data_IF_936714517232
#
_entry.id   IF_936714517232
#
_cell.length_a   1.000
_cell.length_b   1.000
_cell.length_c   1.000
_cell.angle_alpha   90.00
_cell.angle_beta   90.00
_cell.angle_gamma   90.00
#
_symmetry.space_group_name_H-M   'P 1'
#
loop_
_entity.id
_entity.type
_entity.pdbx_description
1 polymer ?
#
# COMPACT_ATOMS: atom_id res chain seq x y z
N UNK A 1 7.72 -13.76 10.02
CA UNK A 1 8.60 -12.93 9.71
C UNK A 1 10.18 -13.46 10.06
N UNK A 2 10.33 -13.64 11.62
CA UNK A 2 11.73 -13.93 12.61
C UNK A 2 12.49 -15.25 12.00
N UNK A 3 10.80 -15.75 12.01
CA UNK A 3 11.25 -17.56 11.85
C UNK A 3 11.43 -17.72 10.03
N UNK A 4 10.82 -16.96 8.99
CA UNK A 4 11.40 -16.89 7.98
C UNK A 4 12.26 -16.70 7.48
N UNK A 5 12.99 -15.24 8.21
CA UNK A 5 14.39 -14.82 8.47
C UNK A 5 15.62 -15.75 8.74
N UNK A 6 14.81 -16.58 9.93
CA UNK A 6 15.93 -17.75 10.31
C UNK A 6 15.80 -18.96 9.44
N UNK A 7 15.02 -19.40 9.23
CA UNK A 7 15.36 -20.42 7.90
C UNK A 7 15.82 -19.60 6.78
N UNK A 8 15.72 -18.65 6.50
CA UNK A 8 16.81 -18.40 5.28
C UNK A 8 17.91 -17.80 5.65
N UNK A 9 18.47 -17.36 7.16
CA UNK A 9 19.48 -17.76 7.94
C UNK A 9 20.37 -18.89 7.79
N UNK A 10 19.49 -20.61 8.14
CA UNK A 10 19.92 -21.49 8.15
C UNK A 10 20.02 -22.28 6.58
N UNK A 11 19.30 -21.50 5.65
CA UNK A 11 19.95 -22.26 4.18
C UNK A 11 21.25 -21.66 4.11
N UNK A 12 21.11 -20.40 3.89
CA UNK A 12 22.77 -19.36 4.19
C UNK A 12 23.67 -20.45 4.65
N UNK A 13 23.83 -20.76 5.94
CA UNK A 13 24.91 -21.12 6.30
C UNK A 13 24.75 -22.56 6.42
N UNK A 14 23.88 -23.46 5.62
CA UNK A 14 24.21 -24.65 5.24
C UNK A 14 24.71 -24.55 3.74
N UNK A 15 24.19 -23.45 2.98
CA UNK A 15 25.39 -23.67 1.85
C UNK A 15 26.78 -23.06 1.58
N UNK A 16 26.84 -22.43 2.82
CA UNK A 16 28.33 -22.00 3.11
C UNK A 16 28.88 -23.44 3.78
N UNK A 17 28.78 -24.30 4.18
CA UNK A 17 29.12 -25.18 4.20
C UNK A 17 29.25 -26.30 3.65
N UNK A 18 28.27 -26.70 2.68
CA UNK A 18 28.56 -27.20 1.07
C UNK A 18 29.51 -26.90 0.37
N UNK A 19 29.80 -25.29 0.62
CA UNK A 19 31.09 -24.95 -0.59
C UNK A 19 32.18 -25.05 -0.03
N UNK A 20 32.60 -25.71 1.03
CA UNK A 20 33.78 -26.28 1.37
C UNK A 20 34.69 -24.67 2.03
N UNK A 21 34.39 -23.61 2.18
CA UNK A 21 34.81 -22.23 2.45
C UNK A 21 36.03 -22.45 4.01
N UNK A 22 36.59 -21.58 4.05
CA UNK A 22 37.37 -21.89 5.40
C UNK A 22 36.59 -21.17 6.43
N UNK A 23 37.00 -21.85 7.81
CA UNK A 23 36.41 -21.25 8.86
C UNK A 23 36.64 -19.85 8.84
N UNK A 24 37.69 -19.24 8.68
CA UNK A 24 37.86 -17.61 8.64
C UNK A 24 37.61 -17.08 7.46
N UNK A 25 37.27 -17.56 6.39
CA UNK A 25 36.10 -16.89 5.55
C UNK A 25 35.10 -17.04 5.56
N UNK A 26 34.16 -17.76 6.15
CA UNK A 26 33.00 -18.01 7.03
C UNK A 26 32.83 -17.20 7.89
N UNK A 27 33.74 -16.75 8.85
CA UNK A 27 33.45 -16.00 9.44
C UNK A 27 33.53 -13.97 9.28
N UNK A 28 34.71 -13.80 8.48
CA UNK A 28 34.49 -12.41 7.69
C UNK A 28 33.38 -12.40 6.85
N UNK A 29 32.46 -13.55 5.86
CA UNK A 29 31.55 -13.25 5.74
C UNK A 29 30.70 -12.84 6.58
N UNK A 30 29.92 -13.73 7.62
CA UNK A 30 29.27 -13.84 8.36
C UNK A 30 29.09 -11.97 9.73
N UNK A 31 30.25 -11.70 9.65
CA UNK A 31 30.67 -10.29 10.17
C UNK A 31 30.08 -9.49 8.96
N UNK A 32 30.29 -9.70 8.16
CA UNK A 32 30.16 -8.53 6.67
C UNK A 32 28.45 -8.42 6.59
N UNK A 33 27.77 -9.93 6.78
CA UNK A 33 26.21 -9.81 6.91
C UNK A 33 25.42 -9.74 8.34
N UNK A 34 26.22 -9.90 9.18
CA UNK A 34 26.03 -9.19 10.75
C UNK A 34 26.17 -7.85 10.90
N UNK A 35 26.66 -7.02 10.57
CA UNK A 35 27.07 -5.47 10.46
C UNK A 35 25.21 -4.87 10.22
N UNK A 36 25.40 -3.95 10.99
CA UNK A 36 24.06 -3.51 11.09
C UNK A 36 23.52 -2.79 9.68
N UNK A 37 22.67 -2.72 9.40
CA UNK A 37 22.48 -1.94 7.81
C UNK A 37 22.33 -0.39 8.28
N UNK A 38 23.08 0.38 7.56
CA UNK A 38 23.36 2.07 7.88
C UNK A 38 21.89 2.33 7.56
N UNK A 39 21.17 2.98 8.79
CA UNK A 39 19.97 3.95 8.44
C UNK A 39 19.75 4.29 7.09
N UNK A 40 20.85 5.37 6.66
CA UNK A 40 21.09 5.94 5.39
C UNK A 40 20.75 5.15 3.96
N UNK A 41 21.25 3.47 4.61
CA UNK A 41 20.73 2.73 3.25
C UNK A 41 19.09 2.57 3.35
N UNK A 42 19.13 2.24 4.59
CA UNK A 42 17.32 1.70 4.59
C UNK A 42 16.74 3.34 3.99
N UNK A 43 16.78 4.51 4.35
CA UNK A 43 16.21 5.70 4.38
C UNK A 43 16.39 5.82 2.72
N UNK A 44 17.73 5.88 2.25
CA UNK A 44 17.48 5.87 0.45
C UNK A 44 17.00 4.51 -0.15
N UNK A 45 16.67 3.58 0.17
CA UNK A 45 15.84 2.39 -0.60
C UNK A 45 14.30 2.52 -0.50
N UNK A 46 14.02 3.24 0.69
CA UNK A 46 11.95 3.57 0.82
C UNK A 46 12.04 4.91 0.24
N UNK A 47 13.09 6.10 0.25
CA UNK A 47 13.05 7.61 -0.04
C UNK A 47 12.96 7.82 -1.69
N UNK A 48 13.91 6.91 -2.25
CA UNK A 48 14.15 6.87 -3.72
C UNK A 48 12.81 6.93 -4.47
N UNK A 49 11.23 5.97 -4.40
CA UNK A 49 10.14 5.66 -5.04
C UNK A 49 9.45 6.19 -4.27
N UNK A 50 9.77 7.11 -3.27
CA UNK A 50 9.14 8.51 -2.82
C UNK A 50 9.43 9.79 -3.73
N UNK A 51 10.51 9.64 -3.46
CA UNK A 51 10.99 11.04 -4.29
C UNK A 51 10.57 11.09 -5.76
N UNK A 52 11.04 9.95 -6.85
CA UNK A 52 10.27 10.08 -7.65
C UNK A 52 9.03 10.28 -8.11
N UNK A 53 8.16 9.21 -7.50
CA UNK A 53 6.41 9.46 -7.51
C UNK A 53 6.35 10.91 -7.34
N UNK A 54 6.58 11.57 -6.07
CA UNK A 54 6.59 12.97 -5.95
C UNK A 54 7.07 13.73 -6.77
N UNK A 55 8.31 13.49 -7.71
CA UNK A 55 8.46 14.46 -8.96
C UNK A 55 8.11 14.65 -10.00
N UNK A 56 7.47 13.27 -10.37
CA UNK A 56 6.42 12.91 -11.54
C UNK A 56 5.14 13.84 -11.24
N UNK A 57 4.47 13.71 -9.76
CA UNK A 57 3.39 14.72 -9.67
C UNK A 57 3.42 15.62 -9.87
N UNK A 58 4.72 16.88 -9.23
CA UNK A 58 4.59 18.10 -9.36
C UNK A 58 4.96 18.03 -10.70
N UNK A 59 5.97 17.21 -11.44
CA UNK A 59 6.06 17.58 -13.11
C UNK A 59 4.86 17.86 -14.27
N UNK A 60 3.63 17.10 -13.42
CA UNK A 60 2.28 17.09 -14.66
C UNK A 60 2.00 17.78 -14.14
N UNK A 61 2.17 18.56 -12.96
CA UNK A 61 1.17 20.15 -12.49
C UNK A 61 2.13 21.52 -12.93
N UNK A 62 3.32 21.61 -12.71
CA UNK A 62 4.04 22.46 -12.89
C UNK A 62 4.86 22.53 -14.65
N UNK A 63 4.97 21.74 -15.12
CA UNK A 63 5.44 21.65 -16.71
C UNK A 63 4.77 21.22 -17.49
N UNK A 64 4.29 22.21 -18.40
CA UNK A 64 4.24 21.49 -20.39
C UNK A 64 4.77 20.59 -20.34
N UNK A 65 3.86 19.61 -21.14
CA UNK A 65 4.38 18.91 -21.99
C UNK A 65 5.42 18.84 -23.08
N UNK A 66 6.58 17.90 -22.18
CA UNK A 66 8.16 17.89 -22.85
C UNK A 66 8.56 16.68 -23.20
N UNK A 67 9.62 16.17 -23.54
CA UNK A 67 10.13 15.20 -23.89
C UNK A 67 10.75 14.92 -22.53
N UNK A 68 11.43 15.86 -21.67
CA UNK A 68 12.29 15.53 -20.29
C UNK A 68 11.19 16.00 -19.44
N UNK A 69 9.69 15.90 -19.46
CA UNK A 69 8.75 15.61 -18.53
C UNK A 69 8.27 14.12 -19.04
N UNK A 70 8.12 13.70 -19.81
CA UNK A 70 7.93 12.51 -19.99
C UNK A 70 8.88 11.27 -19.41
N UNK A 71 9.86 11.58 -19.83
CA UNK A 71 11.95 10.71 -18.72
C UNK A 71 10.75 11.08 -17.28
N UNK A 72 10.89 11.76 -16.82
CA UNK A 72 10.36 12.04 -15.41
C UNK A 72 9.28 11.14 -14.96
N UNK A 73 7.89 11.68 -15.53
CA UNK A 73 6.86 10.99 -15.63
C UNK A 73 7.24 9.47 -15.60
N UNK A 74 7.83 9.00 -16.58
CA UNK A 74 8.28 7.47 -16.49
C UNK A 74 9.02 7.03 -15.40
N UNK A 75 10.16 7.56 -14.82
CA UNK A 75 10.45 7.18 -13.75
C UNK A 75 10.13 7.51 -12.65
N UNK A 76 9.58 8.30 -12.28
CA UNK A 76 8.26 8.66 -10.88
C UNK A 76 6.80 7.38 -11.39
N UNK A 77 6.36 7.03 -12.50
CA UNK A 77 5.76 5.98 -12.18
C UNK A 77 5.91 4.86 -11.41
N UNK A 78 4.58 4.95 -10.17
CA UNK A 78 4.93 3.63 -9.36
C UNK A 78 5.88 2.50 -9.74
N UNK A 79 4.89 1.92 -10.34
CA UNK A 79 5.62 0.42 -10.98
C UNK A 79 7.26 1.06 -11.30
N UNK A 80 7.49 1.67 -12.16
CA UNK A 80 8.82 1.79 -12.33
C UNK A 80 9.73 2.34 -10.93
N UNK A 81 9.22 3.11 -10.49
CA UNK A 81 9.91 3.49 -9.34
C UNK A 81 10.03 2.38 -8.53
N UNK A 82 9.05 1.57 -7.66
CA UNK A 82 8.73 0.27 -7.25
C UNK A 82 9.91 -0.67 -7.87
N UNK A 83 10.23 -0.61 -8.87
CA UNK A 83 10.99 -1.68 -9.32
C UNK A 83 12.56 -1.40 -8.98
N UNK A 84 12.60 0.39 -9.66
CA UNK A 84 14.24 0.98 -9.14
C UNK A 84 14.24 0.45 -7.37
N UNK A 85 13.66 0.86 -6.59
CA UNK A 85 13.73 0.38 -4.89
C UNK A 85 13.91 -0.86 -4.77
N UNK A 86 13.05 -2.38 -5.42
CA UNK A 86 13.27 -3.70 -5.07
C UNK A 86 14.97 -3.77 -5.72
N UNK A 87 15.46 -3.21 -6.59
CA UNK A 87 16.83 -3.80 -7.28
C UNK A 87 17.96 -2.74 -6.56
N UNK A 88 17.82 -1.67 -5.93
CA UNK A 88 18.44 -1.13 -5.55
C UNK A 88 18.24 -1.69 -3.69
N UNK A 89 17.38 -2.28 -3.29
CA UNK A 89 17.53 -3.32 -2.49
C UNK A 89 18.13 -4.57 -2.46
N UNK A 90 18.36 -5.14 -3.30
CA UNK A 90 18.90 -6.51 -4.30
C UNK A 90 20.36 -6.09 -3.80
N UNK A 91 20.29 -4.65 -4.39
CA UNK A 91 22.15 -4.90 -4.76
C UNK A 91 22.72 -4.20 -3.21
N UNK A 92 22.18 -3.42 -2.24
CA UNK A 92 22.51 -2.59 -1.40
C UNK A 92 22.25 -4.00 -0.36
N UNK A 93 21.43 -4.73 -0.35
CA UNK A 93 20.84 -5.17 1.14
C UNK A 93 22.02 -6.76 0.99
N UNK A 94 21.45 -6.95 -0.30
CA UNK A 94 21.47 -8.86 -0.63
C UNK A 94 23.25 -8.60 -1.32
N UNK A 95 23.62 -8.07 -2.49
CA UNK A 95 25.10 -8.68 -3.04
C UNK A 95 25.81 -7.82 -2.59
N UNK A 96 26.06 -6.54 -2.25
CA UNK A 96 26.99 -5.69 -1.86
C UNK A 96 27.09 -6.50 -0.32
N UNK A 97 26.70 -7.03 0.37
CA UNK A 97 26.83 -7.77 1.44
C UNK A 97 27.12 -9.43 1.49
N UNK A 98 27.53 -9.85 0.77
CA UNK A 98 27.83 -11.18 -0.07
C UNK A 98 26.92 -12.53 -0.12
N UNK A 99 25.36 -11.99 0.19
CA UNK A 99 24.58 -12.98 -0.17
C UNK A 99 24.32 -13.89 -1.55
N UNK A 100 24.67 -15.00 -1.29
CA UNK A 100 24.71 -16.23 -2.36
C UNK A 100 23.02 -15.87 -3.46
N UNK A 101 23.57 -16.16 -4.59
CA UNK A 101 21.77 -16.25 -5.95
C UNK A 101 20.89 -17.00 -5.22
N UNK A 102 21.15 -17.77 -4.39
CA UNK A 102 20.25 -18.75 -3.33
C UNK A 102 19.52 -18.48 -2.39
N UNK A 103 20.60 -17.30 -1.75
CA UNK A 103 19.90 -16.65 -0.70
C UNK A 103 18.99 -15.69 -1.40
N UNK A 104 19.47 -15.22 -2.49
CA UNK A 104 18.20 -14.00 -2.37
C UNK A 104 17.33 -14.93 -3.59
N UNK A 105 17.33 -15.64 -4.15
CA UNK A 105 15.97 -16.89 -4.39
C UNK A 105 15.06 -17.13 -3.40
N UNK A 106 15.90 -17.58 -2.53
CA UNK A 106 15.51 -17.78 -1.08
C UNK A 106 14.10 -16.69 -0.51
N UNK A 107 14.93 -16.06 -0.10
CA UNK A 107 14.01 -14.49 0.31
C UNK A 107 12.98 -14.16 -0.92
N UNK A 108 13.41 -14.14 -1.98
CA UNK A 108 12.06 -13.87 -3.24
C UNK A 108 11.41 -14.60 -3.27
N UNK A 109 11.49 -15.80 -3.16
CA UNK A 109 10.38 -16.90 -3.54
C UNK A 109 9.39 -16.94 -1.67
N UNK A 110 10.00 -16.49 -0.59
CA UNK A 110 9.32 -16.72 0.66
C UNK A 110 8.43 -15.40 0.78
N UNK A 111 8.94 -14.28 0.07
CA UNK A 111 7.76 -12.96 -0.51
C UNK A 111 6.46 -13.13 -1.21
N UNK A 112 6.50 -14.16 -1.84
CA UNK A 112 5.55 -14.28 -2.80
C UNK A 112 4.48 -14.89 -1.89
N UNK A 113 4.80 -16.22 -1.02
CA UNK A 113 3.26 -16.46 0.04
C UNK A 113 2.22 -15.27 0.95
N UNK A 114 3.00 -14.22 1.16
CA UNK A 114 2.53 -13.21 1.59
C UNK A 114 1.59 -12.09 0.42
N UNK A 115 2.49 -12.09 -0.56
CA UNK A 115 2.07 -11.70 -1.38
C UNK A 115 0.65 -11.62 -2.10
N UNK A 116 0.60 -13.19 -2.31
CA UNK A 116 -0.10 -14.11 -3.20
C UNK A 116 -1.73 -13.93 -2.81
N UNK A 117 -2.00 -13.70 -1.26
CA UNK A 117 -3.02 -13.60 -0.92
C UNK A 117 -3.32 -11.78 -0.93
N UNK A 118 -2.95 -11.26 -1.35
CA UNK A 118 -2.79 -9.96 -1.43
C UNK A 118 -3.39 -9.30 -2.75
N UNK A 119 -2.45 -10.30 -3.72
CA UNK A 119 -2.49 -9.93 -5.18
C UNK A 119 -3.87 -10.89 -5.58
N UNK A 120 -4.59 -11.58 -4.57
CA UNK A 120 -5.54 -12.50 -5.38
C UNK A 120 -7.05 -11.34 -4.51
N UNK A 121 -6.97 -11.04 -3.62
CA UNK A 121 -7.76 -9.85 -3.03
C UNK A 121 -7.80 -9.02 -3.53
N UNK A 122 -6.55 -7.80 -4.13
CA UNK A 122 -6.89 -7.30 -4.74
C UNK A 122 -7.59 -7.02 -6.19
N UNK A 123 -7.02 -8.48 -6.79
CA UNK A 123 -7.86 -8.67 -7.74
C UNK A 123 -9.07 -8.49 -8.18
N UNK A 124 -9.76 -9.93 -7.23
CA UNK A 124 -10.74 -10.32 -7.10
C UNK A 124 -11.82 -8.18 -6.61
N UNK A 125 -11.19 -7.66 -6.25
CA UNK A 125 -11.78 -6.22 -5.39
C UNK A 125 -11.89 -5.68 -6.71
N UNK A 126 -11.27 -5.19 -7.79
CA UNK A 126 -11.30 -5.37 -9.40
C UNK A 126 -12.00 -5.24 -10.12
N UNK A 127 -12.09 -6.80 -10.25
CA UNK A 127 -13.56 -7.50 -10.15
C UNK A 127 -14.80 -7.01 -10.28
N UNK A 128 -15.04 -6.92 -8.51
CA UNK A 128 -16.06 -6.90 -8.24
C UNK A 128 -16.53 -5.14 -8.24
N UNK A 129 -15.41 -4.55 -8.50
CA UNK A 129 -15.59 -2.68 -9.12
C UNK A 129 -16.52 -3.07 -10.06
N UNK A 130 -15.28 -3.44 -10.97
CA UNK A 130 -15.76 -3.06 -12.64
C UNK A 130 -17.06 -4.54 -12.85
N UNK A 131 -17.61 -5.27 -11.84
CA UNK A 131 -18.94 -5.69 -11.40
C UNK A 131 -19.67 -4.64 -11.15
N UNK A 132 -19.58 -3.95 -10.04
CA UNK A 132 -20.60 -2.82 -9.83
C UNK A 132 -20.46 -1.80 -10.23
N UNK A 133 -19.93 -1.31 -10.99
CA UNK A 133 -19.58 -0.69 -12.45
C UNK A 133 -20.62 -0.48 -13.74
N UNK A 134 -20.37 -1.89 -13.77
CA UNK A 134 -21.43 -2.69 -14.90
C UNK A 134 -23.01 -2.77 -14.62
N UNK A 135 -23.13 -3.30 -13.30
CA UNK A 135 -24.69 -3.41 -12.71
C UNK A 135 -25.68 -1.94 -12.61
N UNK A 136 -24.91 -1.08 -13.12
CA UNK A 136 -25.72 0.29 -12.17
C UNK A 136 -26.08 -0.02 -11.10
N UNK A 137 -25.38 -0.79 -10.34
CA UNK A 137 -25.75 0.18 -8.72
C UNK A 137 -24.73 1.45 -8.30
N UNK A 138 -23.55 1.78 -9.16
CA UNK A 138 -22.91 3.07 -8.99
C UNK A 138 -24.15 4.59 -9.20
N UNK A 139 -24.78 3.90 -10.84
CA UNK A 139 -25.83 4.97 -11.22
C UNK A 139 -27.12 4.74 -10.23
N UNK A 140 -27.27 3.82 -9.51
CA UNK A 140 -28.85 3.56 -8.44
C UNK A 140 -28.07 4.42 -7.20
N UNK A 141 -27.01 4.18 -6.59
CA UNK A 141 -26.72 4.58 -5.91
C UNK A 141 -26.52 6.38 -5.87
N UNK A 142 -26.02 6.96 -6.40
CA UNK A 142 -25.58 8.13 -6.98
C UNK A 142 -27.31 9.17 -7.29
N UNK A 143 -27.76 8.31 -8.43
CA UNK A 143 -29.58 8.99 -7.95
C UNK A 143 -29.91 9.16 -6.91
N UNK A 144 -30.01 7.79 -6.09
CA UNK A 144 -30.88 7.47 -4.88
C UNK A 144 -30.09 8.96 -3.91
N UNK A 145 -28.77 8.91 -3.80
CA UNK A 145 -27.84 9.68 -2.74
C UNK A 145 -28.52 11.47 -3.20
N UNK A 146 -28.36 11.92 -4.17
CA UNK A 146 -28.90 12.97 -5.26
C UNK A 146 -29.99 13.77 -4.39
N UNK A 147 -31.55 12.37 -4.23
CA UNK A 147 -32.37 12.63 -3.74
C UNK A 147 -32.48 12.92 -2.39
N UNK A 148 -31.54 12.13 -1.44
CA UNK A 148 -31.32 12.29 -0.38
C UNK A 148 -30.90 13.62 0.08
N UNK A 149 -30.47 14.42 -0.54
CA UNK A 149 -29.60 15.52 -0.04
C UNK A 149 -28.28 15.76 0.38
N UNK A 150 -27.70 14.27 0.14
CA UNK A 150 -26.03 14.09 0.90
C UNK A 150 -25.16 14.81 0.40
N UNK A 151 -24.27 15.53 1.39
CA UNK A 151 -22.86 16.06 0.63
C UNK A 151 -22.34 14.87 -0.01
N UNK A 152 -21.60 15.22 -1.52
CA UNK A 152 -20.58 14.14 -1.96
C UNK A 152 -19.66 13.47 -1.37
N UNK A 153 -19.03 14.21 -0.39
CA UNK A 153 -17.80 13.80 0.71
C UNK A 153 -18.38 12.53 1.65
N UNK A 154 -19.44 12.80 2.29
CA UNK A 154 -20.11 12.05 2.98
C UNK A 154 -20.40 10.63 1.98
N UNK A 155 -21.38 11.03 0.98
CA UNK A 155 -21.62 9.95 0.40
C UNK A 155 -20.58 9.20 0.21
N UNK A 156 -18.88 9.38 -0.74
CA UNK A 156 -17.52 8.82 -0.80
C UNK A 156 -17.07 8.27 0.32
N UNK A 157 -17.26 8.52 1.55
CA UNK A 157 -17.15 7.86 3.36
C UNK A 157 -17.62 7.04 3.00
N UNK A 158 -18.87 6.90 3.40
CA UNK A 158 -19.65 5.73 3.43
C UNK A 158 -19.74 4.17 2.48
N UNK A 159 -19.80 4.82 1.35
CA UNK A 159 -19.67 4.10 0.17
C UNK A 159 -17.91 3.30 0.52
N UNK A 160 -17.01 4.15 0.95
CA UNK A 160 -15.54 3.51 0.79
C UNK A 160 -15.88 2.38 2.02
N UNK A 161 -16.47 2.89 3.20
CA UNK A 161 -16.75 2.15 4.47
C UNK A 161 -17.40 0.87 4.63
N UNK A 162 -18.43 1.22 3.98
CA UNK A 162 -19.25 -0.37 3.61
C UNK A 162 -18.39 -1.56 2.73
N UNK A 163 -17.95 -0.80 1.45
CA UNK A 163 -17.03 -1.43 0.93
C UNK A 163 -15.80 -2.30 2.01
N UNK A 164 -14.98 -1.46 2.51
CA UNK A 164 -14.19 -2.02 3.32
C UNK A 164 -14.38 -2.36 4.45
N UNK A 165 -15.88 -2.84 5.12
CA UNK A 165 -16.05 -3.67 6.09
C UNK A 165 -16.57 -5.21 4.95
N UNK A 166 -17.12 -5.11 4.03
CA UNK A 166 -17.60 -6.32 3.22
C UNK A 166 -16.30 -7.40 3.34
N UNK A 167 -14.94 -6.31 2.10
CA UNK A 167 -14.05 -6.99 1.58
C UNK A 167 -12.85 -6.82 1.97
N UNK A 168 -12.56 -6.24 3.00
CA UNK A 168 -11.38 -5.86 3.73
C UNK A 168 -10.23 -5.90 3.31
N UNK A 169 -10.06 -4.99 1.91
CA UNK A 169 -9.43 -4.35 1.23
C UNK A 169 -9.23 -2.92 1.64
N UNK A 170 -8.33 -2.53 2.03
CA UNK A 170 -8.26 -0.88 1.72
C UNK A 170 -8.50 -0.16 0.36
N UNK A 171 -7.01 -1.12 -0.37
CA UNK A 171 -7.21 -0.81 -1.69
C UNK A 171 -8.14 -0.82 -2.49
N UNK A 172 -8.74 -2.10 -2.51
CA UNK A 172 -10.04 -1.79 -3.88
C UNK A 172 -11.28 -1.43 -3.17
N UNK A 173 -11.29 -0.98 -2.00
CA UNK A 173 -12.61 -0.31 -1.58
C UNK A 173 -12.17 1.22 -1.78
N UNK A 174 -10.79 1.86 -2.07
CA UNK A 174 -10.46 3.00 -2.48
C UNK A 174 -10.88 2.95 -4.06
N UNK A 175 -10.08 2.10 -4.43
CA UNK A 175 -10.72 2.12 -6.26
C UNK A 175 -11.66 1.91 -6.34
N UNK A 176 -12.64 1.11 -5.96
CA UNK A 176 -14.30 0.98 -6.52
C UNK A 176 -14.72 2.14 -6.26
N UNK A 177 -14.68 2.84 -4.68
CA UNK A 177 -15.49 4.14 -4.70
C UNK A 177 -15.07 5.14 -5.58
N UNK A 178 -13.54 5.39 -5.57
CA UNK A 178 -13.23 5.99 -6.64
C UNK A 178 -13.68 6.16 -7.98
N UNK A 179 -14.62 5.33 -8.64
CA UNK A 179 -14.94 4.52 -9.78
C UNK A 179 -16.18 5.27 -9.66
N UNK A 180 -16.66 4.56 -8.97
CA UNK A 180 -18.34 5.07 -8.41
C UNK A 180 -18.32 6.44 -8.15
N UNK A 181 -17.61 7.30 -8.12
CA UNK A 181 -17.92 8.84 -7.30
C UNK A 181 -17.18 9.59 -8.47
N UNK A 182 -16.21 9.30 -9.49
CA UNK A 182 -15.79 9.82 -10.16
C UNK A 182 -16.79 10.79 -10.34
N UNK A 183 -17.90 10.36 -12.20
CA UNK A 183 -18.98 11.00 -12.48
C UNK A 183 -19.76 12.08 -11.62
N UNK A 184 -19.88 11.84 -10.51
CA UNK A 184 -20.58 12.87 -9.63
C UNK A 184 -19.80 13.96 -9.30
N UNK A 185 -18.47 13.97 -9.27
CA UNK A 185 -17.67 15.33 -8.80
C UNK A 185 -16.73 16.09 -10.40
N UNK A 186 -17.32 15.61 -11.69
CA UNK A 186 -17.30 15.96 -13.28
C UNK A 186 -18.09 16.65 -13.17
N UNK A 187 -19.53 16.61 -12.35
CA UNK A 187 -21.10 17.93 -12.85
C UNK A 187 -20.67 18.31 -12.02
N UNK A 188 -20.24 19.03 -10.90
CA UNK A 188 -20.37 20.13 -9.67
C UNK A 188 -19.14 21.03 -9.45
N UNK A 189 -18.58 21.22 -10.70
CA UNK A 189 -18.13 22.31 -11.29
C UNK A 189 -16.39 22.39 -9.34
N UNK A 190 -16.20 21.88 -9.16
CA UNK A 190 -15.43 21.25 -7.72
C UNK A 190 -14.26 22.30 -7.30
N UNK A 191 -13.91 23.08 -7.04
CA UNK A 191 -12.01 23.37 -6.60
C UNK A 191 -11.61 22.29 -6.43
N UNK A 192 -10.51 21.98 -7.46
CA UNK A 192 -9.30 20.89 -6.76
C UNK A 192 -8.78 20.40 -5.47
N UNK A 193 -9.16 21.51 -4.10
CA UNK A 193 -9.01 21.27 -3.21
C UNK A 193 -10.13 20.74 -2.45
N UNK A 194 -11.25 20.58 -2.68
CA UNK A 194 -12.48 20.04 -2.60
C UNK A 194 -12.50 18.66 -2.97
N UNK A 195 -11.87 18.00 -4.21
CA UNK A 195 -11.64 16.87 -5.23
C UNK A 195 -10.39 16.43 -4.00
N UNK A 196 -9.57 16.79 -3.50
CA UNK A 196 -8.30 16.62 -2.21
C UNK A 196 -9.01 16.09 -1.54
N UNK A 197 -10.05 16.67 -0.51
CA UNK A 197 -10.79 16.18 0.54
C UNK A 197 -11.73 15.12 0.55
N UNK A 198 -12.35 15.39 -0.78
CA UNK A 198 -13.18 13.90 -1.38
C UNK A 198 -12.39 12.58 -1.30
N UNK A 199 -11.29 12.78 -2.07
CA UNK A 199 -9.91 11.73 -2.16
C UNK A 199 -9.89 11.32 -0.44
N UNK A 200 -9.51 12.04 0.15
CA UNK A 200 -9.15 12.10 1.68
C UNK A 200 -10.21 10.93 2.58
N UNK A 201 -11.93 11.45 2.10
CA UNK A 201 -12.41 10.95 2.93
C UNK A 201 -12.81 9.38 2.52
N UNK A 202 -12.55 9.31 1.25
CA UNK A 202 -12.41 7.72 0.19
C UNK A 202 -11.29 7.13 1.47
N UNK A 203 -10.06 7.36 1.90
CA UNK A 203 -9.09 6.85 2.21
C UNK A 203 -9.48 6.28 3.67
N UNK A 204 -10.13 7.57 4.12
CA UNK A 204 -10.59 7.61 5.58
C UNK A 204 -11.47 6.54 5.40
N UNK A 205 -12.48 6.06 4.75
CA UNK A 205 -13.69 5.31 4.66
C UNK A 205 -12.68 3.91 4.56
N UNK A 206 -11.95 4.09 3.54
CA UNK A 206 -11.35 2.44 3.40
C UNK A 206 -10.00 1.87 4.58
N UNK A 207 -9.96 2.98 5.77
CA UNK A 207 -9.56 2.47 7.01
C UNK A 207 -10.05 1.79 7.93
N UNK A 208 -11.89 2.10 7.91
CA UNK A 208 -12.76 1.75 9.08
C UNK A 208 -12.83 0.21 9.30
N UNK A 209 -12.81 -0.42 10.67
CA UNK A 209 -13.23 -1.50 10.92
C UNK A 209 -12.26 -2.21 10.26
N UNK A 210 -10.83 -2.57 10.39
CA UNK A 210 -10.04 -3.79 10.15
C UNK A 210 -10.50 -4.81 10.71
N UNK A 211 -10.81 -5.98 10.20
CA UNK A 211 -11.28 -7.11 10.91
C UNK A 211 -10.52 -8.47 10.12
N UNK A 212 -11.72 -9.42 10.49
CA UNK A 212 -10.74 -11.10 10.04
C UNK A 212 -10.35 -11.12 8.75
N UNK A 213 -11.63 -9.98 7.89
CA UNK A 213 -11.56 -10.13 6.25
C UNK A 213 -10.26 -9.35 5.50
N UNK A 214 -9.39 -8.77 6.96
CA UNK A 214 -8.54 -7.64 6.11
C UNK A 214 -7.24 -8.35 6.56
N UNK A 215 -6.07 -8.82 5.19
CA UNK A 215 -4.78 -8.92 5.43
C UNK A 215 -4.01 -7.77 6.31
N UNK A 216 -4.25 -6.52 6.54
CA UNK A 216 -3.63 -5.69 7.68
C UNK A 216 -3.80 -6.15 9.08
N UNK A 217 -4.73 -6.44 9.82
CA UNK A 217 -5.62 -6.91 10.95
C UNK A 217 -4.26 -8.35 11.28
N UNK A 218 -4.55 -9.31 10.35
CA UNK A 218 -3.40 -10.47 10.32
C UNK A 218 -2.08 -10.50 10.25
N UNK A 219 -1.77 -9.48 9.72
CA UNK A 219 -0.53 -8.72 10.15
C UNK A 219 0.06 -8.15 11.00
N UNK A 220 -0.71 -7.37 11.55
CA UNK A 220 -0.15 -6.76 12.91
C UNK A 220 -0.58 -7.71 14.34
N UNK A 221 -1.65 -8.60 13.90
CA UNK A 221 -1.76 -10.09 15.20
C UNK A 221 -0.29 -10.42 15.14
N UNK A 222 -0.09 -11.14 13.85
CA UNK A 222 1.29 -11.84 13.94
C UNK A 222 2.49 -11.31 14.33
N UNK A 223 2.90 -9.81 14.11
CA UNK A 223 4.20 -9.15 14.07
C UNK A 223 4.17 -9.15 15.55
N UNK A 224 3.20 -8.66 16.17
CA UNK A 224 3.03 -8.25 17.38
C UNK A 224 2.73 -9.33 18.34
N UNK A 225 2.23 -10.35 17.93
CA UNK A 225 2.01 -11.73 18.76
C UNK A 225 0.93 -11.46 19.31
N UNK A 226 -0.23 -10.87 18.99
CA UNK A 226 -1.74 -10.47 20.17
C UNK A 226 -2.28 -11.84 18.98
N UNK A 227 -3.79 -11.94 19.88
CA UNK A 227 -4.55 -13.02 20.13
C UNK A 227 -5.76 -12.07 18.92
N UNK A 228 -6.80 -13.19 18.24
CA UNK A 228 -7.50 -12.50 17.54
C UNK A 228 -8.15 -11.36 18.31
N UNK A 229 -8.99 -11.67 19.70
CA UNK A 229 -9.55 -11.11 20.20
C UNK A 229 -9.42 -9.67 20.89
N UNK A 230 -7.90 -10.05 21.20
CA UNK A 230 -7.61 -8.87 21.92
C UNK A 230 -7.31 -7.46 20.29
N UNK A 231 -6.69 -8.57 19.07
CA UNK A 231 -6.46 -7.43 18.20
C UNK A 231 -7.72 -6.98 17.68
N UNK A 232 -9.01 -7.60 17.72
CA UNK A 232 -10.17 -7.24 17.21
C UNK A 232 -10.20 -5.62 18.03
N UNK A 233 -10.33 -5.92 19.64
CA UNK A 233 -10.84 -5.00 20.45
C UNK A 233 -9.63 -3.70 20.45
N UNK A 234 -8.59 -3.68 20.00
CA UNK A 234 -7.42 -2.86 19.85
C UNK A 234 -7.27 -2.56 18.44
N UNK A 235 -7.00 -3.13 17.42
CA UNK A 235 -6.40 -2.89 15.88
C UNK A 235 -8.00 -2.22 15.52
N UNK A 236 -8.82 -2.84 15.47
CA UNK A 236 -10.32 -3.16 14.58
C UNK A 236 -10.66 -1.27 15.71
N UNK A 237 -10.33 -1.63 16.78
CA UNK A 237 -11.23 -0.13 17.36
C UNK A 237 -10.21 1.21 16.86
N UNK A 238 -8.96 1.11 16.77
CA UNK A 238 -7.69 2.00 16.89
C UNK A 238 -8.15 2.42 15.18
N UNK A 239 -8.27 1.57 14.26
CA UNK A 239 -8.92 1.87 12.70
C UNK A 239 -10.02 2.78 12.52
N UNK A 240 -10.92 2.07 13.17
CA UNK A 240 -12.34 2.63 13.10
C UNK A 240 -12.27 4.60 13.38
N UNK A 241 -11.66 4.63 14.77
CA UNK A 241 -11.08 6.13 15.57
C UNK A 241 -10.36 6.58 14.50
N UNK A 242 -9.80 5.95 13.92
CA UNK A 242 -8.17 7.02 12.67
C UNK A 242 -9.16 7.22 11.39
N UNK A 243 -10.53 6.31 11.01
CA UNK A 243 -11.11 6.74 9.82
C UNK A 243 -12.39 7.59 10.49
N UNK A 244 -13.07 7.64 11.41
CA UNK A 244 -13.46 8.97 12.07
C UNK A 244 -12.99 9.88 11.80
N UNK A 245 -12.13 10.09 12.65
CA UNK A 245 -11.27 11.43 12.85
C UNK A 245 -10.53 12.04 11.60
N UNK A 246 -10.48 11.16 10.73
CA UNK A 246 -9.74 11.18 9.68
C UNK A 246 -10.77 11.96 8.29
N UNK A 247 -12.01 11.45 8.32
CA UNK A 247 -13.27 11.67 7.74
C UNK A 247 -14.07 13.06 8.64
N UNK A 248 -13.84 13.27 9.96
CA UNK A 248 -14.37 14.41 10.37
C UNK A 248 -13.48 15.53 10.06
N UNK A 249 -12.12 15.56 9.69
CA UNK A 249 -11.36 16.78 9.84
C UNK A 249 -11.43 17.16 8.17
N UNK A 250 -11.86 15.95 7.19
CA UNK A 250 -11.91 15.96 6.21
C UNK A 250 -13.07 16.52 5.45
N UNK A 251 -14.23 16.47 6.51
CA UNK A 251 -15.72 16.87 6.28
C UNK A 251 -15.66 18.70 7.04
N UNK A 252 -15.17 18.98 8.22
CA UNK A 252 -14.47 20.37 8.38
C UNK A 252 -14.11 20.87 7.42
N UNK A 253 -13.12 20.58 6.89
CA UNK A 253 -11.91 21.54 6.00
C UNK A 253 -12.93 21.33 4.86
N UNK A 254 -14.07 21.00 4.23
CA UNK A 254 -14.82 20.96 2.98
C UNK A 254 -15.92 21.89 3.47
N UNK A 255 -16.40 22.75 4.61
CA UNK A 255 -17.32 23.92 4.58
C UNK A 255 -16.61 25.13 4.08
N UNK A 256 -15.52 24.96 4.53
CA UNK A 256 -14.64 26.10 3.92
C UNK A 256 -14.14 26.30 2.36
N UNK A 257 -14.60 25.15 1.94
CA UNK A 257 -13.55 24.87 0.71
C UNK A 257 -14.58 24.34 -0.39
N UNK A 258 -15.25 24.97 -1.74
CA UNK A 258 -16.23 24.42 -2.33
C UNK A 258 -15.56 24.42 -3.96
#
# INVERSE_FOLDING_TARGET
>A
MVEAAEEARRAVVAEQRAQGMAPRERQERQERQERPVPLGTVLAIIGTPLILILAATFSSIALEPSPGRSVLEFFGNPFVALTIALLLAYYLLGIRRGWSRKSLETVSTSSLKPVGNILLVVGAGGVFGAVLKASGVAQALSDTFHDVGLPVIVLSYLISLVLRVAQGSATVAIVTTAGIVAPLLTEGHHSQAFLALVIMAISAGSIFASHVNDGGFWMVAKYFGIGERDTLRTWTVLESVLSLAGFLVAAVVSVFVS
#
